data_IF_280957598644
#
_entry.id   IF_280957598644
#
_cell.length_a   1.000
_cell.length_b   1.000
_cell.length_c   1.000
_cell.angle_alpha   90.00
_cell.angle_beta   90.00
_cell.angle_gamma   90.00
#
_symmetry.space_group_name_H-M   'P 1'
#
loop_
_entity.id
_entity.type
_entity.pdbx_description
1 polymer ?
#
# COMPACT_ATOMS: atom_id res chain seq x y z
N UNK A 1 15.94 60.71 -27.04
CA UNK A 1 17.00 60.00 -27.14
C UNK A 1 17.09 59.53 -25.63
N UNK A 2 16.99 57.99 -25.67
CA UNK A 2 18.63 57.49 -25.77
C UNK A 2 19.45 57.74 -24.61
N UNK A 3 19.33 57.10 -23.65
CA UNK A 3 20.46 55.92 -23.54
C UNK A 3 21.83 56.01 -22.51
N UNK A 4 22.24 55.49 -21.73
CA UNK A 4 22.44 54.24 -21.00
C UNK A 4 23.21 54.75 -19.57
N UNK A 5 22.63 53.65 -18.22
CA UNK A 5 23.70 52.96 -17.95
C UNK A 5 23.59 51.54 -16.96
N UNK A 6 23.65 50.60 -17.63
CA UNK A 6 23.75 49.18 -16.62
C UNK A 6 24.93 48.98 -15.31
N UNK A 7 24.32 47.67 -14.43
CA UNK A 7 25.65 47.69 -13.74
C UNK A 7 25.05 47.09 -11.92
N UNK A 8 25.17 46.22 -11.32
CA UNK A 8 25.03 44.79 -11.21
C UNK A 8 25.16 44.67 -10.08
N UNK A 9 24.43 42.87 -9.49
CA UNK A 9 24.89 42.53 -8.38
C UNK A 9 23.79 41.74 -7.37
N UNK A 10 23.59 39.97 -7.95
CA UNK A 10 23.33 39.16 -7.25
C UNK A 10 22.32 38.86 -6.65
N UNK A 11 21.41 38.19 -6.77
CA UNK A 11 20.38 37.28 -5.69
C UNK A 11 21.48 36.78 -4.47
N UNK A 12 20.98 36.95 -3.09
CA UNK A 12 21.19 35.85 -2.06
C UNK A 12 20.92 34.08 -1.81
N UNK A 13 21.56 33.41 -2.29
CA UNK A 13 21.41 32.26 -2.01
C UNK A 13 21.53 32.10 -0.64
N UNK A 14 20.41 31.23 -0.65
CA UNK A 14 20.11 30.91 1.11
C UNK A 14 19.64 29.40 0.64
N UNK A 15 21.21 28.66 1.00
CA UNK A 15 21.44 27.31 0.78
C UNK A 15 20.23 26.76 2.86
N UNK A 16 19.06 26.23 2.25
CA UNK A 16 18.47 25.72 3.65
C UNK A 16 18.43 24.68 3.28
N UNK A 17 19.29 24.32 3.94
CA UNK A 17 19.78 22.49 4.26
C UNK A 17 18.15 21.85 4.65
N UNK A 18 18.03 21.23 3.44
CA UNK A 18 16.77 20.38 3.21
C UNK A 18 16.81 19.49 3.90
N UNK A 19 17.36 18.83 5.04
CA UNK A 19 17.74 17.76 5.96
C UNK A 19 16.51 17.23 6.47
N UNK A 20 15.94 16.37 5.95
CA UNK A 20 14.78 15.51 5.93
C UNK A 20 14.45 14.55 7.26
N UNK A 21 13.96 15.05 8.57
CA UNK A 21 14.48 14.92 9.93
C UNK A 21 14.57 12.89 9.99
N UNK A 22 14.50 12.36 8.93
CA UNK A 22 14.11 10.90 8.85
C UNK A 22 15.64 10.19 8.46
N UNK A 23 16.58 11.30 8.32
CA UNK A 23 18.36 10.74 8.28
C UNK A 23 18.58 10.03 9.65
N UNK A 24 18.08 10.37 10.71
CA UNK A 24 18.07 10.08 11.99
C UNK A 24 17.66 8.56 12.63
N UNK A 25 16.74 8.19 11.64
CA UNK A 25 16.36 6.78 12.58
C UNK A 25 17.33 5.59 12.45
N UNK A 26 17.51 4.57 13.58
CA UNK A 26 18.66 3.75 13.10
C UNK A 26 17.91 2.83 12.15
N UNK A 27 18.85 2.54 11.03
CA UNK A 27 18.53 1.78 9.85
C UNK A 27 18.81 0.32 10.84
N UNK A 28 17.61 -0.23 11.02
CA UNK A 28 18.25 -1.67 11.18
C UNK A 28 18.71 -2.36 10.00
N UNK A 29 19.62 -2.47 10.26
CA UNK A 29 20.82 -3.50 9.21
C UNK A 29 20.56 -4.62 9.06
N UNK A 30 19.69 -5.18 8.51
CA UNK A 30 18.90 -6.40 8.35
C UNK A 30 17.63 -6.77 7.61
N UNK A 31 17.54 -6.79 6.99
CA UNK A 31 17.44 -6.75 5.32
C UNK A 31 16.97 -6.31 4.17
N UNK A 32 17.80 -6.57 2.43
CA UNK A 32 18.04 -5.86 1.78
C UNK A 32 16.35 -6.06 0.95
N UNK A 33 15.68 -4.96 0.80
CA UNK A 33 14.28 -4.90 0.00
C UNK A 33 13.14 -4.98 0.11
N UNK A 34 12.81 -3.60 -0.06
CA UNK A 34 11.40 -3.21 -0.23
C UNK A 34 10.62 -3.54 0.91
N UNK A 35 10.14 -4.25 2.15
CA UNK A 35 9.48 -4.98 2.67
C UNK A 35 8.65 -3.90 3.91
N UNK A 36 8.40 -2.92 3.33
CA UNK A 36 7.18 -1.29 4.01
C UNK A 36 7.04 -0.85 2.74
N UNK A 37 5.59 -0.89 3.33
CA UNK A 37 4.87 0.59 3.09
C UNK A 37 4.76 1.65 3.37
N UNK A 38 5.02 2.85 2.93
CA UNK A 38 5.46 4.01 3.73
C UNK A 38 4.25 5.00 3.22
N UNK A 39 3.54 5.63 4.09
CA UNK A 39 2.40 6.57 3.69
C UNK A 39 2.45 7.68 4.63
N UNK A 40 2.04 9.33 4.03
CA UNK A 40 2.03 10.05 5.07
C UNK A 40 0.71 10.00 5.17
N UNK A 41 0.08 10.74 6.75
CA UNK A 41 -1.03 11.08 6.45
C UNK A 41 -1.93 12.33 7.58
N UNK A 42 -3.34 12.62 7.48
CA UNK A 42 -3.00 14.01 8.11
C UNK A 42 -4.78 14.05 8.55
N UNK A 43 -5.28 14.53 10.08
CA UNK A 43 -6.36 14.95 10.31
C UNK A 43 -6.24 16.41 11.36
N UNK A 44 -7.37 17.11 11.17
CA UNK A 44 -7.80 18.16 11.93
C UNK A 44 -8.27 17.59 13.65
N UNK A 45 -7.53 18.31 14.33
CA UNK A 45 -7.48 18.33 15.82
C UNK A 45 -8.24 19.35 16.07
N UNK A 46 -9.64 20.02 16.54
CA UNK A 46 -9.45 21.29 16.66
C UNK A 46 -9.02 22.47 15.38
N UNK A 47 -8.11 23.68 15.37
CA UNK A 47 -7.49 24.16 14.69
C UNK A 47 -6.38 23.71 14.16
N UNK A 48 -5.96 22.68 14.76
CA UNK A 48 -4.36 21.96 14.89
C UNK A 48 -4.53 20.85 13.44
N UNK A 49 -3.39 20.84 12.39
CA UNK A 49 -3.64 19.59 11.49
C UNK A 49 -2.70 19.20 12.63
N UNK A 50 -2.88 18.11 12.78
CA UNK A 50 -1.67 16.42 13.25
C UNK A 50 -1.69 15.77 11.76
N UNK A 51 -0.27 15.59 11.44
CA UNK A 51 0.35 15.02 10.60
C UNK A 51 1.06 13.78 11.10
N UNK A 52 0.77 12.40 10.63
CA UNK A 52 1.36 11.35 10.82
C UNK A 52 1.80 10.34 9.60
N UNK A 53 3.11 10.12 9.87
CA UNK A 53 4.05 8.64 9.24
C UNK A 53 3.70 7.18 9.63
N UNK A 54 2.82 6.31 8.72
CA UNK A 54 2.55 5.43 9.12
C UNK A 54 3.84 4.42 7.70
N UNK A 55 4.60 3.62 8.79
CA UNK A 55 4.58 2.57 8.13
C UNK A 55 4.58 1.10 8.51
N UNK A 56 4.09 0.18 7.06
CA UNK A 56 3.42 -1.33 7.23
C UNK A 56 4.91 -1.82 7.25
N UNK A 57 5.34 -3.03 7.69
CA UNK A 57 6.13 -3.71 7.73
C UNK A 57 5.77 -5.00 7.33
N UNK A 58 5.66 -5.06 5.92
CA UNK A 58 5.04 -6.50 5.49
C UNK A 58 4.92 -7.94 5.72
N UNK A 59 6.46 -7.79 6.23
CA UNK A 59 7.41 -9.11 6.87
C UNK A 59 6.71 -9.30 8.20
N UNK A 60 6.68 -8.43 8.59
CA UNK A 60 6.08 -8.73 10.04
C UNK A 60 4.40 -8.12 10.78
N UNK A 61 3.91 -7.70 9.12
CA UNK A 61 2.38 -7.51 9.47
C UNK A 61 1.92 -6.62 10.43
N UNK A 62 2.88 -5.80 10.67
CA UNK A 62 2.90 -4.77 12.35
C UNK A 62 3.26 -3.06 11.52
N UNK A 63 2.32 -2.23 12.14
CA UNK A 63 2.59 -0.71 11.83
C UNK A 63 3.50 -0.26 12.79
N UNK A 64 4.63 1.00 12.28
CA UNK A 64 5.07 1.62 13.25
C UNK A 64 4.70 2.92 12.52
N UNK A 65 4.59 3.61 13.87
CA UNK A 65 3.87 5.66 13.32
C UNK A 65 4.53 6.47 14.17
N UNK A 66 5.09 7.54 13.54
CA UNK A 66 5.29 9.12 14.41
C UNK A 66 4.57 9.91 13.65
N UNK A 67 3.86 10.48 15.00
CA UNK A 67 2.83 11.65 15.36
C UNK A 67 3.81 12.84 15.25
N UNK A 68 3.23 14.23 14.43
CA UNK A 68 3.63 15.48 14.27
C UNK A 68 5.38 15.10 14.39
N UNK A 69 5.96 15.96 15.32
CA UNK A 69 7.44 15.95 15.33
C UNK A 69 7.85 15.31 16.78
N UNK A 70 6.57 14.11 17.27
CA UNK A 70 6.94 13.24 18.45
C UNK A 70 8.33 12.22 17.88
N UNK A 71 9.09 12.55 18.90
CA UNK A 71 10.03 11.39 19.08
C UNK A 71 9.65 10.63 19.34
N UNK A 72 8.69 10.00 19.38
CA UNK A 72 7.83 8.47 20.15
C UNK A 72 7.48 7.81 18.78
N UNK A 73 8.07 6.69 18.58
CA UNK A 73 7.64 5.84 17.44
C UNK A 73 6.68 4.23 18.19
N UNK A 74 5.38 4.55 17.77
CA UNK A 74 4.07 3.41 18.19
C UNK A 74 4.31 2.47 17.23
N UNK A 75 4.55 1.71 17.96
CA UNK A 75 4.01 -0.32 17.72
C UNK A 75 2.65 -0.32 17.47
N UNK A 76 2.16 -0.41 16.58
CA UNK A 76 0.67 -0.96 16.44
C UNK A 76 0.41 -2.58 15.43
N UNK A 77 0.20 -3.61 16.18
CA UNK A 77 -0.05 -5.06 16.17
C UNK A 77 -0.86 -5.02 14.58
N UNK A 78 -1.89 -4.43 14.95
CA UNK A 78 -2.94 -4.24 13.81
C UNK A 78 -3.62 -2.96 13.92
N UNK A 79 -4.20 -2.94 12.35
CA UNK A 79 -5.21 -1.84 12.31
C UNK A 79 -6.06 -2.19 11.83
N UNK A 80 -7.46 -1.32 11.87
CA UNK A 80 -8.91 -2.33 11.33
C UNK A 80 -8.89 -0.92 9.79
N UNK A 81 -10.16 -1.86 9.16
CA UNK A 81 -10.36 -1.39 8.26
C UNK A 81 -11.73 -0.47 8.77
N UNK A 82 -11.72 1.26 8.44
CA UNK A 82 -12.80 2.36 9.29
C UNK A 82 -14.12 2.15 8.85
N UNK A 83 -14.61 1.19 8.20
CA UNK A 83 -15.83 1.24 7.66
C UNK A 83 -16.03 -0.41 7.76
N UNK A 84 -15.39 -1.75 7.81
CA UNK A 84 -15.74 -2.89 7.82
C UNK A 84 -15.42 -3.44 9.01
N UNK A 85 -14.31 -3.08 9.94
CA UNK A 85 -14.05 -3.59 11.42
C UNK A 85 -12.98 -4.95 11.06
N UNK A 86 -12.81 -5.19 9.70
CA UNK A 86 -11.41 -6.36 9.58
C UNK A 86 -10.50 -5.64 10.01
N UNK A 87 -9.46 -6.37 10.19
CA UNK A 87 -8.10 -6.26 10.03
C UNK A 87 -7.25 -6.19 9.03
N UNK A 88 -6.61 -4.95 8.79
CA UNK A 88 -6.22 -4.92 6.97
C UNK A 88 -4.70 -5.48 7.42
N UNK A 89 -4.33 -5.87 6.07
CA UNK A 89 -3.45 -6.49 5.48
C UNK A 89 -1.92 -5.73 4.30
N UNK A 90 -1.70 -6.06 4.06
CA UNK A 90 -1.01 -5.32 3.10
C UNK A 90 -1.75 -4.83 1.46
N UNK A 91 -2.66 -5.63 1.19
CA UNK A 91 -3.39 -5.62 0.01
C UNK A 91 -4.28 -4.73 -0.10
N UNK A 92 -4.59 -4.43 1.30
CA UNK A 92 -5.74 -3.15 1.75
C UNK A 92 -5.46 -1.55 1.90
N UNK A 93 -3.83 -1.53 2.20
CA UNK A 93 -3.32 -0.68 2.10
C UNK A 93 -3.12 0.14 0.35
N UNK A 94 -3.87 1.05 0.16
CA UNK A 94 -3.55 2.48 -0.48
C UNK A 94 -4.02 3.93 -0.61
N UNK A 95 -3.46 4.60 -1.47
CA UNK A 95 -4.16 5.99 -0.86
C UNK A 95 -5.16 6.02 -0.98
N UNK A 96 -5.82 6.71 -0.15
CA UNK A 96 -7.41 7.06 -0.02
C UNK A 96 -7.87 5.75 1.09
N UNK A 97 -7.50 4.80 1.04
CA UNK A 97 -7.99 4.08 2.11
C UNK A 97 -8.46 4.12 3.26
N UNK A 98 -9.17 3.73 4.43
CA UNK A 98 -9.43 4.71 5.67
C UNK A 98 -9.22 3.42 6.79
N UNK A 99 -8.23 3.77 7.45
CA UNK A 99 -7.76 2.82 8.52
C UNK A 99 -8.56 3.37 9.60
N UNK A 100 -9.01 2.30 10.71
CA UNK A 100 -8.95 2.50 12.19
C UNK A 100 -7.77 2.00 12.94
N UNK A 101 -6.54 3.21 13.22
CA UNK A 101 -5.65 3.26 14.22
C UNK A 101 -5.68 3.99 15.73
N UNK A 102 -5.58 2.87 16.57
CA UNK A 102 -5.84 3.24 17.98
C UNK A 102 -7.16 4.08 18.23
N UNK A 103 -8.63 3.91 17.12
CA UNK A 103 -9.37 4.38 17.85
C UNK A 103 -9.83 5.70 16.87
N UNK A 104 -8.88 6.00 15.82
CA UNK A 104 -8.58 6.88 15.49
C UNK A 104 -8.70 6.74 13.54
N UNK A 105 -10.64 7.40 12.91
CA UNK A 105 -10.32 6.93 11.44
C UNK A 105 -9.55 7.91 10.85
N UNK A 106 -7.96 7.18 10.11
CA UNK A 106 -6.98 8.16 9.84
C UNK A 106 -7.30 7.52 8.03
N UNK A 107 -7.86 8.36 7.21
CA UNK A 107 -7.14 8.21 5.43
C UNK A 107 -5.81 8.50 4.84
N UNK A 108 -5.15 7.30 4.48
CA UNK A 108 -3.62 7.13 3.75
C UNK A 108 -3.80 8.46 2.73
N UNK A 109 -3.13 9.76 2.96
CA UNK A 109 -3.19 10.64 1.89
C UNK A 109 -2.15 10.59 0.72
N UNK A 110 -1.03 10.12 0.90
CA UNK A 110 0.05 10.19 0.39
C UNK A 110 0.64 9.20 0.55
N UNK A 111 1.49 8.68 -0.31
CA UNK A 111 3.13 7.36 0.04
C UNK A 111 3.91 7.63 -0.81
N UNK A 112 5.03 7.59 -0.42
CA UNK A 112 6.11 6.82 -0.52
C UNK A 112 6.63 6.38 -1.93
N UNK A 113 7.53 7.02 -2.94
CA UNK A 113 7.81 6.41 -4.17
C UNK A 113 7.85 5.08 -4.28
N UNK A 114 8.70 4.50 -3.33
CA UNK A 114 8.63 2.99 -3.26
C UNK A 114 7.41 2.45 -3.11
N UNK A 115 6.56 2.79 -2.18
CA UNK A 115 4.97 2.21 -2.43
C UNK A 115 4.54 2.18 -3.55
N UNK A 116 4.49 3.42 -3.59
CA UNK A 116 3.65 3.87 -5.25
C UNK A 116 3.97 2.78 -6.30
N UNK A 117 5.22 2.31 -6.28
CA UNK A 117 6.07 1.50 -7.23
C UNK A 117 5.65 0.24 -7.19
N UNK A 118 5.84 -0.11 -5.52
CA UNK A 118 5.29 -1.64 -5.19
C UNK A 118 3.46 -1.58 -6.20
N UNK A 119 3.08 -0.76 -5.56
CA UNK A 119 1.33 -0.68 -5.50
C UNK A 119 0.78 -0.90 -7.05
N UNK A 120 2.07 0.00 -8.14
CA UNK A 120 1.63 -0.03 -9.52
C UNK A 120 2.26 -1.41 -9.91
N UNK A 121 3.55 -2.34 -9.69
CA UNK A 121 3.88 -3.04 -10.27
C UNK A 121 2.59 -4.47 -10.10
N UNK A 122 2.04 -4.34 -8.62
CA UNK A 122 0.80 -5.88 -8.59
C UNK A 122 -0.35 -5.09 -9.48
N UNK A 123 -1.20 -4.44 -9.37
CA UNK A 123 -1.99 -3.35 -10.47
C UNK A 123 -1.79 -3.61 -11.76
N UNK A 124 -0.74 -3.12 -12.64
CA UNK A 124 -0.46 -3.56 -13.86
C UNK A 124 -0.58 -5.06 -13.94
N UNK A 125 -0.37 -6.31 -12.88
CA UNK A 125 -0.17 -7.63 -13.68
C UNK A 125 -1.58 -8.12 -13.12
N UNK A 126 -2.60 -7.41 -12.24
CA UNK A 126 -3.95 -7.96 -11.57
C UNK A 126 -4.83 -7.39 -12.94
N UNK A 127 -4.75 -6.12 -13.20
CA UNK A 127 -5.65 -5.49 -14.28
C UNK A 127 -5.27 -6.24 -15.82
N UNK A 128 -3.76 -6.60 -16.22
CA UNK A 128 -3.68 -7.70 -17.18
C UNK A 128 -4.69 -8.82 -16.65
N UNK A 129 -4.45 -9.42 -16.01
CA UNK A 129 -5.47 -11.17 -15.29
C UNK A 129 -7.03 -10.29 -15.28
N UNK A 130 -7.20 -9.55 -15.34
CA UNK A 130 -8.62 -9.25 -15.06
C UNK A 130 -9.46 -8.73 -16.59
N UNK A 131 -8.18 -8.31 -17.22
CA UNK A 131 -8.87 -7.91 -18.53
C UNK A 131 -8.63 -9.19 -19.88
N UNK A 132 -7.89 -10.25 -19.42
CA UNK A 132 -7.95 -11.31 -20.03
C UNK A 132 -9.18 -12.25 -19.67
N UNK A 133 -9.24 -12.40 -18.38
CA UNK A 133 -10.31 -13.21 -17.73
C UNK A 133 -11.61 -12.46 -18.83
N UNK A 134 -11.92 -11.20 -18.74
CA UNK A 134 -13.25 -10.80 -19.01
C UNK A 134 -13.49 -11.06 -21.08
N UNK A 135 -12.12 -10.70 -21.66
CA UNK A 135 -11.94 -11.19 -22.66
C UNK A 135 -12.82 -12.98 -22.94
N UNK A 136 -11.77 -13.57 -21.83
CA UNK A 136 -12.28 -14.97 -22.25
C UNK A 136 -13.54 -14.99 -22.05
N UNK A 137 -13.99 -14.65 -21.01
CA UNK A 137 -15.84 -14.74 -20.39
C UNK A 137 -16.54 -14.54 -21.76
N UNK A 138 -15.87 -13.09 -22.54
CA UNK A 138 -16.76 -12.93 -23.28
C UNK A 138 -17.32 -13.33 -24.56
N UNK A 139 -16.44 -14.73 -24.58
CA UNK A 139 -16.81 -16.20 -25.64
C UNK A 139 -18.26 -17.26 -24.82
N UNK A 140 -18.29 -16.81 -24.09
CA UNK A 140 -19.20 -17.80 -23.40
C UNK A 140 -20.79 -17.33 -22.68
N UNK A 141 -20.62 -16.17 -21.98
CA UNK A 141 -21.40 -15.04 -21.66
C UNK A 141 -21.89 -14.16 -22.47
N UNK A 142 -23.90 -14.15 -22.30
CA UNK A 142 -24.84 -13.57 -23.16
C UNK A 142 -24.85 -12.45 -22.14
N UNK A 143 -24.78 -12.85 -21.05
CA UNK A 143 -25.17 -12.37 -19.80
C UNK A 143 -24.24 -11.03 -19.00
N UNK A 144 -25.04 -10.15 -18.68
CA UNK A 144 -23.84 -9.18 -18.25
C UNK A 144 -23.38 -9.19 -16.80
N UNK A 145 -21.89 -9.08 -17.28
CA UNK A 145 -21.04 -9.12 -16.49
C UNK A 145 -21.60 -8.40 -14.98
N UNK A 146 -21.34 -9.10 -13.92
CA UNK A 146 -21.41 -8.36 -12.21
C UNK A 146 -20.65 -6.94 -12.54
N UNK A 147 -21.14 -6.02 -12.24
CA UNK A 147 -20.69 -4.17 -12.27
C UNK A 147 -19.67 -3.83 -11.92
N UNK A 148 -19.43 -4.72 -10.46
CA UNK A 148 -18.58 -4.47 -9.69
C UNK A 148 -17.37 -5.57 -10.13
N UNK A 149 -17.37 -6.61 -10.95
CA UNK A 149 -16.53 -7.26 -11.46
C UNK A 149 -15.51 -6.53 -12.38
N UNK A 150 -16.33 -5.00 -12.75
CA UNK A 150 -15.49 -4.66 -13.93
C UNK A 150 -15.38 -3.00 -13.30
N UNK A 151 -15.73 -2.95 -12.00
CA UNK A 151 -15.28 -1.60 -11.81
C UNK A 151 -13.85 -1.30 -11.26
N UNK A 152 -13.27 0.13 -11.88
CA UNK A 152 -12.36 0.47 -11.31
C UNK A 152 -12.19 1.79 -11.34
N UNK A 153 -12.18 2.07 -10.13
CA UNK A 153 -11.75 3.59 -9.83
C UNK A 153 -10.21 4.34 -10.29
N UNK A 154 -10.67 5.10 -11.32
CA UNK A 154 -9.15 5.78 -12.23
C UNK A 154 -9.10 6.84 -11.12
N UNK A 155 -7.69 6.81 -10.62
CA UNK A 155 -7.41 7.88 -9.46
C UNK A 155 -6.03 8.16 -10.34
N UNK A 156 -6.09 9.63 -10.03
CA UNK A 156 -4.38 10.35 -10.97
C UNK A 156 -3.58 10.11 -9.57
N UNK A 157 -3.72 9.72 -8.24
CA UNK A 157 -2.48 9.61 -7.08
C UNK A 157 -2.50 8.49 -7.84
N UNK A 158 -0.73 8.63 -7.07
CA UNK A 158 0.09 7.21 -7.31
C UNK A 158 -0.52 6.14 -5.97
N UNK A 159 -0.43 5.20 -6.29
CA UNK A 159 -0.35 3.98 -5.25
C UNK A 159 -1.67 4.09 -4.61
N UNK A 160 -2.62 4.45 -5.16
CA UNK A 160 -4.44 4.29 -5.29
C UNK A 160 -5.67 3.26 -5.77
N UNK A 161 -4.28 2.85 -5.81
CA UNK A 161 -5.16 1.56 -6.29
C UNK A 161 -5.35 0.80 -5.15
N UNK A 162 -6.38 -0.15 -5.03
CA UNK A 162 -7.29 -0.87 -3.98
C UNK A 162 -7.09 -2.51 -4.49
N UNK A 163 -5.35 -2.95 -4.14
CA UNK A 163 -5.45 -4.19 -4.71
C UNK A 163 -6.08 -5.48 -3.93
N UNK A 164 -6.41 -5.23 -3.02
CA UNK A 164 -7.62 -6.28 -2.48
C UNK A 164 -8.98 -6.24 -3.00
N UNK A 165 -9.26 -5.26 -3.62
CA UNK A 165 -10.47 -5.22 -4.92
C UNK A 165 -10.38 -6.08 -5.68
N UNK A 166 -9.24 -5.50 -6.34
CA UNK A 166 -8.60 -5.99 -7.67
C UNK A 166 -8.62 -7.59 -7.46
N UNK A 167 -7.63 -8.23 -6.56
CA UNK A 167 -7.77 -9.19 -6.18
C UNK A 167 -9.16 -10.37 -6.18
N UNK A 168 -9.99 -9.48 -5.32
CA UNK A 168 -11.72 -10.08 -5.74
C UNK A 168 -12.05 -10.13 -6.83
N UNK A 169 -11.85 -9.16 -7.63
CA UNK A 169 -12.39 -9.34 -9.13
C UNK A 169 -12.01 -10.26 -9.86
N UNK A 170 -10.74 -10.61 -9.44
CA UNK A 170 -9.66 -11.49 -10.58
C UNK A 170 -10.74 -13.12 -10.47
N UNK A 171 -10.58 -13.18 -8.67
CA UNK A 171 -11.31 -14.54 -7.99
C UNK A 171 -12.63 -14.54 -8.72
N UNK A 172 -13.58 -13.35 -8.55
CA UNK A 172 -14.77 -13.36 -9.08
C UNK A 172 -14.78 -13.86 -10.42
N UNK A 173 -14.19 -13.32 -11.35
CA UNK A 173 -14.02 -13.46 -13.08
C UNK A 173 -13.57 -14.97 -12.94
N UNK A 174 -12.33 -15.34 -12.25
CA UNK A 174 -11.87 -16.56 -12.51
C UNK A 174 -12.90 -17.79 -11.97
N UNK A 175 -13.74 -17.96 -11.14
CA UNK A 175 -14.58 -18.69 -10.78
C UNK A 175 -15.66 -18.61 -11.85
N UNK A 176 -16.07 -17.44 -12.06
CA UNK A 176 -16.98 -17.71 -13.58
C UNK A 176 -16.21 -18.23 -14.73
N UNK A 177 -15.20 -18.24 -14.88
CA UNK A 177 -14.94 -18.76 -16.21
C UNK A 177 -14.06 -20.79 -15.88
N UNK A 178 -14.05 -20.94 -14.16
CA UNK A 178 -13.98 -21.96 -14.05
C UNK A 178 -15.04 -22.51 -14.56
N UNK A 179 -16.61 -22.50 -14.72
CA UNK A 179 -17.58 -22.97 -14.92
C UNK A 179 -17.35 -23.52 -16.46
N UNK A 180 -16.97 -22.92 -17.25
CA UNK A 180 -16.99 -23.14 -18.86
C UNK A 180 -15.50 -23.60 -19.11
N UNK A 181 -14.14 -22.84 -18.24
CA UNK A 181 -13.40 -23.65 -18.61
C UNK A 181 -12.08 -23.77 -17.58
N UNK A 182 -12.18 -25.16 -16.87
CA UNK A 182 -11.31 -25.14 -15.44
C UNK A 182 -9.54 -24.59 -15.69
N UNK A 183 -9.31 -25.77 -16.79
CA UNK A 183 -7.59 -25.34 -17.28
C UNK A 183 -7.48 -23.87 -17.38
N UNK A 184 -8.36 -23.17 -18.13
CA UNK A 184 -7.77 -21.82 -18.07
C UNK A 184 -8.00 -20.88 -17.22
N UNK A 185 -9.19 -20.70 -16.21
CA UNK A 185 -9.14 -20.60 -15.23
C UNK A 185 -7.68 -20.50 -14.22
N UNK A 186 -7.74 -21.58 -14.02
CA UNK A 186 -6.58 -21.99 -13.21
C UNK A 186 -5.33 -21.41 -13.68
N UNK A 187 -5.25 -21.33 -14.83
CA UNK A 187 -3.85 -20.30 -15.41
C UNK A 187 -4.00 -18.84 -15.38
N UNK A 188 -5.29 -17.93 -15.71
CA UNK A 188 -5.46 -16.94 -15.30
C UNK A 188 -5.93 -16.67 -13.33
N UNK A 189 -5.33 -17.47 -12.65
CA UNK A 189 -5.54 -17.39 -11.45
C UNK A 189 -4.33 -16.31 -10.60
N UNK A 190 -5.08 -15.76 -9.43
CA UNK A 190 -3.65 -15.38 -9.13
C UNK A 190 -2.47 -15.71 -8.56
N UNK A 191 -1.23 -14.70 -8.72
CA UNK A 191 0.01 -14.97 -8.42
C UNK A 191 0.27 -15.48 -7.12
N UNK A 192 0.96 -16.74 -6.98
CA UNK A 192 1.38 -17.27 -5.71
C UNK A 192 2.31 -16.86 -4.86
N UNK A 193 3.21 -16.08 -5.10
CA UNK A 193 3.41 -15.20 -4.34
C UNK A 193 2.87 -13.94 -3.74
N UNK A 194 1.42 -13.48 -4.46
CA UNK A 194 0.38 -12.87 -3.55
C UNK A 194 0.62 -13.43 -2.06
N UNK A 195 -0.06 -14.60 -1.95
CA UNK A 195 -0.51 -15.30 -0.97
C UNK A 195 0.55 -15.68 0.16
N UNK A 196 2.35 -15.66 -0.68
CA UNK A 196 3.26 -15.92 0.29
C UNK A 196 3.40 -14.72 1.00
N UNK A 197 3.37 -13.46 0.33
CA UNK A 197 2.99 -12.30 0.88
C UNK A 197 2.33 -12.15 2.02
N UNK A 198 0.80 -12.43 1.47
CA UNK A 198 -0.26 -12.12 2.62
C UNK A 198 0.21 -12.99 4.17
N UNK A 199 0.98 -14.58 3.87
CA UNK A 199 1.42 -15.48 5.10
C UNK A 199 2.95 -15.01 5.00
N UNK A 200 3.30 -14.33 5.14
CA UNK A 200 4.84 -14.13 5.62
C UNK A 200 4.84 -13.85 7.19
N UNK A 201 3.68 -12.84 7.89
CA UNK A 201 3.63 -12.71 8.66
C UNK A 201 3.24 -13.59 9.86
N UNK A 202 2.48 -14.69 9.53
CA UNK A 202 2.36 -15.88 10.01
C UNK A 202 3.38 -16.90 10.36
N UNK A 203 4.38 -16.89 9.12
CA UNK A 203 5.26 -17.48 9.04
C UNK A 203 6.38 -17.28 10.09
N UNK A 204 6.63 -15.74 9.90
CA UNK A 204 7.67 -15.31 11.12
C UNK A 204 7.12 -15.32 12.37
N UNK A 205 6.08 -15.45 12.61
CA UNK A 205 5.39 -15.71 14.17
C UNK A 205 5.87 -17.26 14.58
N UNK A 206 5.39 -17.84 13.75
CA UNK A 206 5.61 -19.15 14.34
C UNK A 206 7.52 -19.86 13.88
N UNK A 207 7.89 -19.10 13.29
CA UNK A 207 9.83 -19.35 13.34
C UNK A 207 10.15 -19.13 14.79
N UNK A 208 9.36 -17.92 15.32
CA UNK A 208 10.19 -16.99 16.66
C UNK A 208 9.79 -18.10 17.57
N UNK A 209 8.37 -18.33 17.80
CA UNK A 209 7.90 -19.53 18.56
C UNK A 209 8.74 -20.82 18.69
N UNK A 210 9.21 -21.15 17.65
CA UNK A 210 9.90 -22.80 17.52
C UNK A 210 11.26 -22.52 18.01
N UNK A 211 11.95 -21.19 17.65
CA UNK A 211 13.00 -20.69 18.39
C UNK A 211 13.31 -20.57 20.06
N UNK A 212 12.11 -19.89 20.36
CA UNK A 212 12.18 -19.67 22.21
C UNK A 212 11.64 -20.69 22.74
N UNK A 213 11.21 -21.96 21.85
CA UNK A 213 10.66 -23.48 22.73
C UNK A 213 12.44 -24.08 22.78
N UNK A 214 12.97 -23.85 21.51
CA UNK A 214 14.24 -24.62 21.44
C UNK A 214 15.84 -24.21 22.64
N UNK A 215 15.67 -23.14 23.49
CA UNK A 215 16.30 -22.61 23.58
C UNK A 215 15.99 -23.19 25.19
N UNK A 216 15.02 -23.10 25.75
CA UNK A 216 14.50 -23.84 26.50
C UNK A 216 14.89 -25.32 27.19
N UNK A 217 15.59 -26.06 26.59
CA UNK A 217 15.72 -27.51 26.52
C UNK A 217 17.62 -27.89 26.60
#
# INVERSE_FOLDING_TARGET
GMDLDLQDSSPRDGSGDGSNPMDKLPKDEGDQGCHCLEFDSWWNEGNNRRVVYIRYNIAEGAFQMAIDEDSNLYHVPTAYGARTGEAVGVWDLHVGAELDILGRMTTLQRCSQTTAQWNKYWADRLLALRTQLVEELRKYETRKVEPWLTFHKVSPEAGSVDLRLLMGQVQGLGAQLNEYRPRLAAKLSLPKEMFNIEDMPRQRQLAKQQQARGESS
#
